data_IF_906126894408
#
_entry.id   IF_906126894408
#
_cell.length_a   1.000
_cell.length_b   1.000
_cell.length_c   1.000
_cell.angle_alpha   90.00
_cell.angle_beta   90.00
_cell.angle_gamma   90.00
#
_symmetry.space_group_name_H-M   'P 1'
#
loop_
_entity.id
_entity.type
_entity.pdbx_description
1 polymer ?
#
# COMPACT_ATOMS: atom_id res chain seq x y z
N UNK A 1 -77.41 115.70 54.71
CA UNK A 1 -77.55 114.33 54.05
C UNK A 1 -76.18 114.70 53.17
N UNK A 2 -75.97 115.69 52.00
CA UNK A 2 -75.22 115.56 50.80
C UNK A 2 -73.94 115.25 51.19
N UNK A 3 -73.43 115.89 53.04
CA UNK A 3 -71.86 115.76 52.84
C UNK A 3 -71.52 114.44 53.30
N UNK A 4 -71.73 113.72 54.13
CA UNK A 4 -71.63 112.03 54.15
C UNK A 4 -71.90 111.60 53.33
N UNK A 5 -72.40 112.06 51.94
CA UNK A 5 -72.50 110.94 50.93
C UNK A 5 -71.37 111.55 50.20
N UNK A 6 -70.88 112.50 49.87
CA UNK A 6 -69.41 112.80 49.30
C UNK A 6 -68.41 112.41 50.10
N UNK A 7 -67.95 112.19 51.47
CA UNK A 7 -67.26 111.20 52.03
C UNK A 7 -67.21 110.19 51.89
N UNK A 8 -68.20 109.55 51.41
CA UNK A 8 -68.33 107.80 51.40
C UNK A 8 -68.12 107.67 50.19
N UNK A 9 -68.23 108.48 49.32
CA UNK A 9 -68.13 108.63 47.46
C UNK A 9 -66.16 108.10 47.78
N UNK A 10 -65.70 109.75 47.71
CA UNK A 10 -64.41 109.80 48.21
C UNK A 10 -63.67 108.36 49.04
N UNK A 11 -64.30 107.80 50.01
CA UNK A 11 -63.58 106.52 50.85
C UNK A 11 -63.26 105.69 49.78
N UNK A 12 -64.66 105.21 48.86
CA UNK A 12 -64.87 104.33 48.41
C UNK A 12 -63.82 104.63 46.85
N UNK A 13 -63.50 105.62 46.29
CA UNK A 13 -62.47 105.58 45.70
C UNK A 13 -61.20 105.49 45.88
N UNK A 14 -61.00 106.07 47.19
CA UNK A 14 -59.19 105.61 47.94
C UNK A 14 -59.22 104.33 47.84
N UNK A 15 -60.10 103.71 48.61
CA UNK A 15 -60.40 102.23 48.47
C UNK A 15 -59.94 101.25 47.22
N UNK A 16 -60.69 101.97 46.32
CA UNK A 16 -60.76 101.51 45.14
C UNK A 16 -58.94 101.33 44.20
N UNK A 17 -58.71 102.56 44.84
CA UNK A 17 -57.22 103.09 44.31
C UNK A 17 -56.15 102.13 44.79
N UNK A 18 -56.52 102.41 46.51
CA UNK A 18 -55.39 101.09 46.98
C UNK A 18 -55.50 99.77 46.75
N UNK A 19 -56.55 99.01 46.56
CA UNK A 19 -56.89 98.14 46.15
C UNK A 19 -56.34 97.49 44.34
N UNK A 20 -56.09 98.67 43.85
CA UNK A 20 -55.48 98.65 42.58
C UNK A 20 -54.21 98.50 42.32
N UNK A 21 -53.73 99.24 43.66
CA UNK A 21 -52.20 99.40 43.51
C UNK A 21 -51.89 98.21 44.39
N UNK A 22 -52.33 97.89 45.19
CA UNK A 22 -52.34 96.32 45.70
C UNK A 22 -52.20 95.19 44.71
N UNK A 23 -53.04 95.00 43.72
CA UNK A 23 -53.41 94.08 42.37
C UNK A 23 -51.90 94.17 41.99
N UNK A 24 -51.31 95.70 41.06
CA UNK A 24 -49.99 95.74 40.62
C UNK A 24 -49.03 95.64 41.33
N UNK A 25 -48.90 95.30 42.63
CA UNK A 25 -47.62 95.15 43.22
C UNK A 25 -47.64 93.76 43.03
N UNK A 26 -48.94 92.97 43.49
CA UNK A 26 -49.12 91.39 43.67
C UNK A 26 -48.94 90.97 41.92
N UNK A 27 -48.81 91.16 41.07
CA UNK A 27 -48.90 90.70 39.86
C UNK A 27 -47.69 90.98 39.37
N UNK A 28 -47.08 92.17 39.77
CA UNK A 28 -45.45 92.44 39.38
C UNK A 28 -44.30 91.66 40.78
N UNK A 29 -44.67 91.21 41.90
CA UNK A 29 -44.22 90.03 42.85
C UNK A 29 -44.25 88.94 41.77
N UNK A 30 -45.07 88.69 41.77
CA UNK A 30 -45.75 87.11 40.50
C UNK A 30 -45.01 86.86 39.49
N UNK A 31 -44.70 88.09 38.56
CA UNK A 31 -44.04 88.39 37.46
C UNK A 31 -42.55 88.21 37.63
N UNK A 32 -41.86 88.67 38.68
CA UNK A 32 -40.50 88.49 39.52
C UNK A 32 -40.36 87.37 39.73
N UNK A 33 -41.18 86.29 40.76
CA UNK A 33 -40.67 84.93 41.36
C UNK A 33 -40.90 84.48 40.24
N UNK A 34 -41.56 84.56 39.21
CA UNK A 34 -42.07 83.45 37.57
C UNK A 34 -40.61 83.90 37.33
N UNK A 35 -40.32 84.78 36.67
CA UNK A 35 -39.11 85.28 35.69
C UNK A 35 -37.98 84.39 36.33
N UNK A 36 -37.60 84.67 37.91
CA UNK A 36 -37.22 84.40 38.63
C UNK A 36 -36.92 82.56 38.49
N UNK A 37 -37.92 81.75 39.03
CA UNK A 37 -37.82 80.20 38.96
C UNK A 37 -37.78 79.87 37.16
N UNK A 38 -37.95 80.42 36.53
CA UNK A 38 -37.76 80.29 35.05
C UNK A 38 -36.22 80.32 34.75
N UNK A 39 -35.55 81.37 34.93
CA UNK A 39 -33.92 81.14 35.04
C UNK A 39 -33.42 80.43 35.81
N UNK A 40 -34.23 80.10 37.15
CA UNK A 40 -33.46 79.31 37.93
C UNK A 40 -33.45 77.51 36.88
N UNK A 41 -34.68 77.51 36.13
CA UNK A 41 -35.43 76.24 35.58
C UNK A 41 -33.76 76.03 34.49
N UNK A 42 -33.73 77.40 34.07
CA UNK A 42 -32.91 77.19 32.52
C UNK A 42 -31.19 77.14 32.97
N UNK A 43 -31.00 78.01 33.64
CA UNK A 43 -29.68 77.21 34.85
C UNK A 43 -29.52 75.76 35.07
N UNK A 44 -30.71 75.24 35.43
CA UNK A 44 -30.69 73.84 35.63
C UNK A 44 -30.65 73.02 34.59
N UNK A 45 -31.22 73.46 33.61
CA UNK A 45 -31.28 72.89 32.44
C UNK A 45 -30.09 72.54 31.62
N UNK A 46 -28.96 73.63 31.47
CA UNK A 46 -27.96 74.13 30.80
C UNK A 46 -26.77 73.26 31.65
N UNK A 47 -27.24 72.86 32.81
CA UNK A 47 -26.22 72.21 33.86
C UNK A 47 -26.55 70.30 33.48
N UNK A 48 -27.92 69.83 33.34
CA UNK A 48 -27.97 69.08 32.98
C UNK A 48 -27.47 68.59 31.59
N UNK A 49 -27.42 69.13 30.77
CA UNK A 49 -27.20 69.54 29.40
C UNK A 49 -25.27 68.98 29.35
N UNK A 50 -24.91 70.19 30.03
CA UNK A 50 -23.66 70.04 30.03
C UNK A 50 -22.90 68.68 30.72
N UNK A 51 -23.62 67.72 31.45
CA UNK A 51 -23.25 66.96 32.70
C UNK A 51 -23.35 65.65 31.65
N UNK A 52 -24.51 65.73 30.94
CA UNK A 52 -24.48 64.62 29.60
C UNK A 52 -23.58 64.52 28.68
N UNK A 53 -23.12 65.85 28.16
CA UNK A 53 -22.22 65.90 27.17
C UNK A 53 -20.49 65.26 27.62
N UNK A 54 -20.05 65.65 28.79
CA UNK A 54 -19.33 65.99 29.61
C UNK A 54 -19.19 63.95 29.74
N UNK A 55 -19.78 63.59 30.08
CA UNK A 55 -20.68 61.83 30.10
C UNK A 55 -20.50 61.12 28.84
N UNK A 56 -20.96 61.42 27.64
CA UNK A 56 -21.01 61.07 25.96
C UNK A 56 -19.38 61.32 25.87
N UNK A 57 -18.56 62.56 25.93
CA UNK A 57 -17.22 62.92 25.47
C UNK A 57 -16.29 61.78 26.04
N UNK A 58 -16.37 61.91 27.67
CA UNK A 58 -15.73 60.62 28.35
C UNK A 58 -16.21 59.15 27.65
N UNK A 59 -17.24 58.75 27.61
CA UNK A 59 -17.50 57.33 26.81
C UNK A 59 -16.92 57.51 25.75
N UNK A 60 -17.05 58.27 25.05
CA UNK A 60 -16.47 58.54 23.71
C UNK A 60 -14.93 57.94 23.45
N UNK A 61 -13.98 58.39 24.61
CA UNK A 61 -12.51 58.65 24.78
C UNK A 61 -11.91 57.08 25.27
N UNK A 62 -13.16 56.64 26.64
CA UNK A 62 -13.08 55.18 26.63
C UNK A 62 -13.11 53.89 25.82
N UNK A 63 -14.00 54.18 24.94
CA UNK A 63 -14.46 53.48 23.79
C UNK A 63 -13.21 53.21 23.20
N UNK A 64 -12.56 54.51 22.57
CA UNK A 64 -11.24 54.81 21.45
C UNK A 64 -9.74 54.42 22.39
N UNK A 65 -10.17 54.04 23.24
CA UNK A 65 -8.82 53.35 24.34
C UNK A 65 -8.98 51.74 24.51
N UNK A 66 -10.35 51.36 24.37
CA UNK A 66 -10.05 49.94 24.50
C UNK A 66 -10.20 49.09 23.22
N UNK A 67 -10.68 50.03 21.88
CA UNK A 67 -9.69 49.90 20.34
C UNK A 67 -9.17 49.64 20.49
N UNK A 68 -7.99 50.50 20.46
CA UNK A 68 -6.24 50.39 20.23
C UNK A 68 -6.08 49.19 21.03
N UNK A 69 -6.27 49.37 22.70
CA UNK A 69 -5.81 48.13 22.86
C UNK A 69 -6.08 46.89 22.35
N UNK A 70 -6.99 46.84 22.07
CA UNK A 70 -7.76 45.57 21.34
C UNK A 70 -6.89 45.16 20.10
N UNK A 71 -6.83 46.12 18.97
CA UNK A 71 -5.44 46.41 18.32
C UNK A 71 -4.59 45.91 18.30
N UNK A 72 -3.74 46.71 19.31
CA UNK A 72 -2.42 46.15 19.97
C UNK A 72 -2.48 44.79 20.46
N UNK A 73 -3.63 44.32 21.00
CA UNK A 73 -3.46 42.69 21.63
C UNK A 73 -3.60 42.08 19.95
N UNK A 74 -4.20 42.14 19.52
CA UNK A 74 -4.50 41.41 18.26
C UNK A 74 -3.25 41.55 17.31
N UNK A 75 -2.25 42.74 17.22
CA UNK A 75 -1.15 42.28 16.91
C UNK A 75 -0.09 41.66 17.44
N UNK A 76 -0.11 41.80 18.54
CA UNK A 76 0.77 41.05 19.42
C UNK A 76 0.45 39.04 19.32
N UNK A 77 -0.90 38.79 19.12
CA UNK A 77 -1.58 37.62 19.24
C UNK A 77 -0.54 37.14 17.89
N UNK A 78 -1.10 37.96 17.01
CA UNK A 78 -0.61 37.68 15.55
C UNK A 78 0.61 37.43 15.47
N UNK A 79 1.47 38.22 16.04
CA UNK A 79 2.92 37.95 15.81
C UNK A 79 2.98 36.74 16.73
N UNK A 80 3.09 36.51 18.14
CA UNK A 80 2.98 35.37 18.39
C UNK A 80 2.71 34.13 17.98
N UNK A 81 1.86 34.23 16.73
CA UNK A 81 1.29 33.07 16.12
C UNK A 81 1.96 32.72 15.00
N UNK A 82 2.74 33.71 14.50
CA UNK A 82 3.78 33.40 13.34
C UNK A 82 4.81 33.21 13.86
N UNK A 83 5.46 33.28 15.32
CA UNK A 83 6.43 32.93 15.48
C UNK A 83 6.50 31.53 15.93
N UNK A 84 5.30 30.88 16.74
CA UNK A 84 4.90 29.53 16.67
C UNK A 84 5.10 28.87 15.07
N UNK A 85 4.29 29.19 14.00
CA UNK A 85 4.43 28.76 12.83
C UNK A 85 5.74 28.77 11.92
N UNK A 86 6.41 29.65 11.98
CA UNK A 86 7.85 29.68 12.09
C UNK A 86 8.80 28.52 12.59
N UNK A 87 8.56 28.55 14.24
CA UNK A 87 9.09 27.60 14.56
C UNK A 87 8.58 26.04 14.26
N UNK A 88 7.17 25.81 14.05
CA UNK A 88 7.09 24.68 13.71
C UNK A 88 7.36 24.08 12.38
N UNK A 89 7.53 25.37 11.08
CA UNK A 89 8.10 24.91 9.93
C UNK A 89 9.71 24.43 10.25
N UNK A 90 10.47 24.92 11.10
CA UNK A 90 11.83 24.75 11.39
C UNK A 90 11.46 23.29 11.94
N UNK A 91 10.86 22.88 13.33
CA UNK A 91 10.55 21.60 13.70
C UNK A 91 10.30 20.44 12.46
N UNK A 92 9.39 20.78 11.96
CA UNK A 92 8.80 19.85 10.78
C UNK A 92 10.06 19.80 9.73
N UNK A 93 10.88 20.90 8.92
CA UNK A 93 12.22 20.53 8.33
C UNK A 93 13.42 19.45 9.40
N UNK A 94 13.69 20.14 10.49
CA UNK A 94 14.43 19.71 10.85
C UNK A 94 14.19 17.75 11.46
N UNK A 95 13.23 17.41 11.58
CA UNK A 95 12.47 15.99 11.40
C UNK A 95 12.10 15.08 10.16
N UNK A 96 12.36 16.31 9.25
CA UNK A 96 12.11 15.29 7.70
C UNK A 96 13.63 14.90 7.63
N UNK A 97 14.69 16.35 7.89
CA UNK A 97 16.24 16.09 7.74
C UNK A 97 16.74 14.90 8.27
N UNK A 98 16.71 14.89 9.69
CA UNK A 98 16.72 13.34 10.26
C UNK A 98 15.99 12.39 9.69
N UNK A 99 14.85 12.57 9.30
CA UNK A 99 13.85 11.54 9.14
C UNK A 99 14.93 10.66 7.41
N UNK A 100 15.28 11.63 6.72
CA UNK A 100 16.07 11.43 5.37
C UNK A 100 17.67 10.80 5.95
N UNK A 101 18.24 11.60 7.02
CA UNK A 101 19.62 11.41 7.24
C UNK A 101 19.38 9.28 7.97
N UNK A 102 18.73 9.26 8.57
CA UNK A 102 18.08 8.24 8.78
C UNK A 102 18.31 7.09 7.60
N UNK A 103 17.11 7.17 6.95
CA UNK A 103 17.11 5.90 5.77
C UNK A 103 18.55 6.38 5.18
N UNK A 104 19.28 7.37 4.67
CA UNK A 104 20.21 7.26 3.65
C UNK A 104 21.72 6.51 3.93
N UNK A 105 21.53 6.32 5.49
CA UNK A 105 22.26 5.64 6.38
C UNK A 105 21.70 4.29 6.31
N UNK A 106 20.51 3.67 6.32
CA UNK A 106 20.39 2.08 6.24
C UNK A 106 20.01 1.87 4.84
N UNK A 107 20.06 2.77 4.20
CA UNK A 107 20.38 2.31 2.27
C UNK A 107 21.54 2.02 2.25
N UNK A 108 22.39 3.17 2.36
CA UNK A 108 23.79 2.25 2.41
C UNK A 108 24.30 1.47 3.15
N UNK A 109 23.92 1.29 4.33
CA UNK A 109 24.16 -0.22 5.05
C UNK A 109 23.53 -1.68 4.15
N UNK A 110 21.98 -1.05 3.42
CA UNK A 110 21.86 -2.17 2.92
C UNK A 110 22.80 -2.34 1.55
N UNK A 111 22.57 -1.54 0.75
CA UNK A 111 23.98 -1.49 -0.44
C UNK A 111 24.92 -2.41 -0.18
N UNK A 112 26.03 -1.95 0.90
CA UNK A 112 26.78 -2.44 1.21
C UNK A 112 26.97 -4.14 1.60
N UNK A 113 25.68 -4.56 2.48
CA UNK A 113 25.64 -5.49 2.81
C UNK A 113 25.25 -6.33 1.77
N UNK A 114 24.26 -5.89 0.28
CA UNK A 114 24.23 -6.60 -0.76
C UNK A 114 25.68 -6.63 -1.50
N UNK A 115 26.28 -5.61 -1.46
CA UNK A 115 28.02 -5.89 -2.23
C UNK A 115 28.22 -7.18 -1.75
N UNK A 116 28.90 -7.17 -0.92
CA UNK A 116 29.26 -8.37 0.18
C UNK A 116 28.60 -9.53 -0.44
N UNK A 117 27.44 -9.51 0.01
CA UNK A 117 26.52 -10.99 -0.06
C UNK A 117 26.84 -11.53 -1.63
N UNK A 118 27.03 -10.62 -2.72
CA UNK A 118 26.84 -10.66 -3.65
C UNK A 118 28.15 -11.34 -4.44
N UNK A 119 29.49 -10.80 -3.84
CA UNK A 119 30.65 -11.26 -3.77
C UNK A 119 31.32 -12.57 -3.30
N UNK A 120 30.49 -12.95 -1.89
CA UNK A 120 30.88 -13.95 -1.52
C UNK A 120 30.09 -15.34 -2.09
N UNK A 121 28.83 -15.21 -3.29
CA UNK A 121 28.30 -15.90 -3.55
C UNK A 121 28.98 -16.10 -5.15
N UNK A 122 29.72 -14.99 -5.43
CA UNK A 122 30.62 -15.81 -6.82
C UNK A 122 31.59 -16.15 -6.71
N UNK A 123 32.74 -15.62 -5.26
CA UNK A 123 33.48 -16.34 -4.75
C UNK A 123 33.10 -17.86 -4.98
N UNK A 124 31.74 -18.12 -4.05
CA UNK A 124 31.23 -19.88 -3.86
C UNK A 124 30.86 -20.22 -5.09
N UNK A 125 30.70 -19.80 -6.18
CA UNK A 125 30.38 -19.99 -7.64
C UNK A 125 31.83 -20.77 -8.45
N UNK A 126 32.61 -19.71 -8.27
CA UNK A 126 33.89 -20.27 -8.68
C UNK A 126 35.01 -21.28 -8.09
N UNK A 127 34.31 -21.37 -7.17
CA UNK A 127 35.02 -22.63 -5.67
C UNK A 127 34.49 -23.39 -6.12
N UNK A 128 33.18 -23.69 -6.33
CA UNK A 128 32.12 -24.98 -6.80
C UNK A 128 32.95 -25.31 -8.43
N UNK A 129 32.83 -24.36 -8.89
CA UNK A 129 33.54 -24.82 -10.31
C UNK A 129 34.63 -25.34 -10.40
N UNK A 130 35.70 -25.14 -9.93
CA UNK A 130 37.03 -25.63 -9.20
C UNK A 130 36.71 -27.12 -9.14
N UNK A 131 35.69 -27.42 -8.11
CA UNK A 131 35.68 -28.89 -7.66
C UNK A 131 35.23 -29.86 -8.64
N UNK A 132 34.40 -29.22 -9.74
CA UNK A 132 33.57 -29.38 -10.73
C UNK A 132 34.99 -29.59 -11.60
N UNK A 133 35.85 -29.12 -12.02
CA UNK A 133 36.57 -28.90 -12.88
C UNK A 133 37.58 -30.22 -12.50
N UNK A 134 38.04 -30.23 -11.24
CA UNK A 134 38.71 -31.15 -10.30
C UNK A 134 38.61 -32.85 -10.70
N UNK A 135 37.09 -32.66 -9.56
CA UNK A 135 36.75 -34.33 -9.83
C UNK A 135 36.02 -34.64 -11.24
N UNK A 136 36.16 -34.04 -12.40
CA UNK A 136 35.95 -34.54 -13.52
C UNK A 136 37.65 -34.53 -14.40
N UNK A 137 38.58 -33.78 -14.10
CA UNK A 137 39.44 -34.71 -14.30
C UNK A 137 40.19 -35.81 -13.84
N UNK A 138 39.58 -35.80 -12.53
CA UNK A 138 40.09 -37.29 -11.69
C UNK A 138 39.78 -38.02 -12.22
N UNK A 139 37.72 -37.79 -12.74
CA UNK A 139 37.38 -39.34 -13.68
C UNK A 139 37.98 -39.52 -14.99
N UNK A 140 38.28 -38.51 -15.80
CA UNK A 140 38.77 -39.22 -16.73
C UNK A 140 40.05 -39.27 -17.13
N UNK A 141 40.90 -39.13 -16.14
CA UNK A 141 42.09 -39.95 -15.78
C UNK A 141 41.99 -41.30 -15.11
N UNK A 142 41.04 -41.69 -14.11
CA UNK A 142 40.69 -42.88 -13.80
C UNK A 142 40.12 -43.84 -14.98
N UNK A 143 39.41 -42.98 -16.09
CA UNK A 143 38.47 -43.51 -17.21
C UNK A 143 39.29 -44.14 -18.28
N UNK A 144 40.88 -43.24 -18.49
CA UNK A 144 42.01 -43.37 -19.54
C UNK A 144 42.37 -44.63 -18.62
N UNK A 145 42.84 -44.54 -17.14
CA UNK A 145 43.68 -46.10 -16.71
C UNK A 145 42.82 -47.08 -16.66
N UNK A 146 41.31 -47.02 -17.10
CA UNK A 146 40.30 -48.57 -17.10
C UNK A 146 40.53 -48.38 -18.65
N UNK A 147 40.08 -47.84 -19.35
CA UNK A 147 40.42 -47.87 -21.05
C UNK A 147 42.13 -48.76 -21.26
N UNK A 148 43.18 -48.12 -20.56
CA UNK A 148 43.96 -49.05 -20.64
C UNK A 148 44.30 -50.51 -20.49
N UNK A 149 43.67 -50.40 -19.35
CA UNK A 149 43.12 -52.02 -18.72
C UNK A 149 42.06 -52.61 -19.12
N UNK A 150 41.73 -52.04 -19.77
CA UNK A 150 40.37 -53.11 -20.41
C UNK A 150 41.42 -53.36 -22.13
N UNK A 151 42.30 -52.61 -23.07
CA UNK A 151 42.71 -52.80 -23.79
C UNK A 151 44.21 -53.83 -23.87
N UNK A 152 44.51 -54.12 -22.85
CA UNK A 152 45.58 -55.11 -22.05
C UNK A 152 44.85 -56.00 -22.13
N UNK A 153 43.94 -56.19 -21.18
CA UNK A 153 42.76 -57.95 -21.12
C UNK A 153 42.44 -57.92 -22.68
N UNK A 154 42.26 -57.44 -23.42
CA UNK A 154 41.46 -57.55 -24.86
C UNK A 154 42.82 -58.20 -25.58
N UNK A 155 44.08 -57.16 -25.23
CA UNK A 155 45.45 -57.93 -25.94
C UNK A 155 45.71 -59.22 -25.63
N UNK A 156 45.51 -59.77 -24.32
CA UNK A 156 46.08 -60.75 -23.37
C UNK A 156 45.08 -62.08 -24.00
N UNK A 157 43.56 -61.82 -24.01
CA UNK A 157 42.45 -62.71 -24.28
C UNK A 157 42.72 -63.07 -25.58
N UNK A 158 43.51 -61.90 -26.61
CA UNK A 158 43.74 -62.13 -28.21
C UNK A 158 44.71 -63.17 -28.47
N UNK A 159 45.82 -62.87 -27.76
CA UNK A 159 47.26 -64.24 -27.65
C UNK A 159 46.76 -65.80 -27.44
N UNK A 160 45.97 -65.70 -25.98
CA UNK A 160 46.00 -66.73 -25.39
C UNK A 160 44.98 -67.40 -26.37
N UNK A 161 43.82 -66.74 -26.88
CA UNK A 161 43.08 -67.32 -28.20
C UNK A 161 44.08 -67.61 -29.47
N UNK A 162 44.73 -67.23 -29.26
CA UNK A 162 45.62 -67.16 -30.40
C UNK A 162 46.33 -68.83 -30.41
N UNK A 163 47.05 -68.80 -29.23
CA UNK A 163 48.31 -69.66 -29.11
C UNK A 163 46.92 -70.68 -28.52
N UNK A 164 45.75 -71.11 -27.92
CA UNK A 164 44.84 -72.03 -27.68
C UNK A 164 44.58 -72.69 -28.91
N UNK A 165 44.37 -72.24 -29.92
CA UNK A 165 44.19 -72.14 -31.16
C UNK A 165 45.59 -72.99 -32.28
N UNK A 166 46.58 -72.73 -31.57
CA UNK A 166 47.59 -73.35 -32.39
C UNK A 166 47.87 -74.58 -31.34
N UNK A 167 47.75 -74.52 -30.03
CA UNK A 167 47.97 -76.07 -29.41
C UNK A 167 46.73 -76.96 -29.52
N UNK A 168 45.78 -76.63 -30.29
CA UNK A 168 44.60 -77.23 -30.70
C UNK A 168 44.99 -77.51 -32.16
N UNK A 169 45.64 -77.17 -33.50
CA UNK A 169 46.24 -77.58 -34.26
C UNK A 169 47.57 -78.61 -34.48
N UNK A 170 48.05 -77.90 -33.27
CA UNK A 170 49.32 -78.99 -32.95
C UNK A 170 48.72 -80.41 -32.48
N UNK A 171 47.75 -80.39 -31.72
CA UNK A 171 47.06 -82.15 -31.12
C UNK A 171 46.17 -82.57 -32.34
N UNK A 172 45.50 -81.54 -32.86
CA UNK A 172 45.38 -82.55 -34.34
C UNK A 172 46.06 -82.70 -35.48
N UNK A 173 47.00 -81.95 -35.63
CA UNK A 173 48.26 -82.63 -36.80
C UNK A 173 48.69 -84.34 -35.36
N UNK A 174 48.73 -84.17 -34.44
CA UNK A 174 48.83 -84.77 -33.31
C UNK A 174 48.26 -86.66 -33.74
N UNK A 175 46.97 -86.40 -33.68
CA UNK A 175 46.19 -87.31 -34.05
C UNK A 175 45.96 -87.72 -35.57
N UNK A 176 45.96 -86.87 -36.64
CA UNK A 176 46.26 -86.93 -38.12
C UNK A 176 47.97 -88.38 -37.93
N UNK A 177 48.83 -88.16 -37.20
CA UNK A 177 49.59 -88.75 -37.45
C UNK A 177 49.84 -90.24 -36.59
N UNK A 178 48.97 -90.02 -35.93
CA UNK A 178 48.10 -91.33 -35.06
C UNK A 178 47.05 -92.42 -35.38
N UNK A 179 46.10 -91.83 -36.22
CA UNK A 179 44.87 -92.21 -36.51
C UNK A 179 45.06 -92.74 -38.47
N UNK A 180 45.62 -93.35 -38.75
CA UNK A 180 46.00 -93.66 -40.10
C UNK A 180 44.32 -93.72 -41.09
N UNK A 181 43.69 -93.09 -41.29
CA UNK A 181 41.95 -93.25 -41.70
C UNK A 181 41.28 -91.88 -41.82
N UNK A 182 41.38 -91.76 -43.21
CA UNK A 182 40.26 -90.19 -43.23
C UNK A 182 38.98 -89.87 -43.48
N UNK A 183 38.36 -89.76 -42.65
CA UNK A 183 37.04 -88.83 -42.30
C UNK A 183 36.35 -87.72 -41.94
N UNK A 184 35.04 -87.66 -42.53
CA UNK A 184 34.20 -86.26 -41.83
C UNK A 184 34.65 -85.19 -41.86
N UNK A 185 34.49 -84.36 -42.99
CA UNK A 185 34.54 -82.83 -43.43
C UNK A 185 33.07 -82.45 -42.68
N UNK A 186 33.56 -81.87 -40.98
CA UNK A 186 31.91 -81.95 -39.99
C UNK A 186 32.02 -80.80 -38.88
N UNK A 187 33.13 -80.31 -38.80
CA UNK A 187 33.08 -79.14 -37.83
C UNK A 187 33.29 -77.72 -38.10
N UNK A 188 32.45 -76.73 -37.93
CA UNK A 188 32.70 -74.83 -38.39
C UNK A 188 33.10 -74.68 -36.77
N UNK A 189 34.11 -73.28 -36.69
CA UNK A 189 34.51 -73.21 -35.49
C UNK A 189 33.27 -72.12 -35.07
N UNK A 190 33.00 -72.34 -33.91
CA UNK A 190 31.95 -70.95 -33.35
C UNK A 190 32.54 -69.67 -33.86
N UNK A 191 31.15 -69.16 -34.03
CA UNK A 191 31.18 -67.53 -34.26
C UNK A 191 30.99 -66.77 -33.13
N UNK A 192 31.53 -66.05 -32.57
CA UNK A 192 31.50 -64.75 -31.37
C UNK A 192 30.17 -64.66 -31.21
N UNK A 193 29.27 -64.70 -30.41
CA UNK A 193 27.66 -64.19 -30.06
C UNK A 193 27.91 -62.31 -30.39
N UNK A 194 26.68 -61.98 -31.47
CA UNK A 194 26.56 -61.06 -32.04
C UNK A 194 25.86 -59.66 -30.73
N UNK A 195 26.42 -58.82 -30.70
CA UNK A 195 25.99 -57.72 -29.21
C UNK A 195 24.46 -57.33 -29.52
N UNK A 196 23.88 -57.45 -28.58
CA UNK A 196 22.73 -56.66 -28.42
C UNK A 196 22.99 -55.69 -27.83
N UNK A 197 22.15 -54.58 -28.93
CA UNK A 197 22.85 -53.49 -28.17
C UNK A 197 21.43 -52.92 -27.11
N UNK A 198 21.60 -52.88 -26.62
CA UNK A 198 20.40 -52.07 -25.24
C UNK A 198 20.69 -50.87 -25.80
N UNK A 199 19.27 -50.77 -25.77
CA UNK A 199 18.48 -49.49 -25.87
C UNK A 199 18.53 -49.17 -24.63
N UNK A 200 19.87 -47.85 -24.24
CA UNK A 200 19.55 -46.60 -23.00
C UNK A 200 18.28 -46.45 -23.23
N UNK A 201 16.85 -46.31 -22.40
CA UNK A 201 16.20 -45.48 -22.50
C UNK A 201 16.09 -44.13 -21.64
N UNK A 202 16.28 -43.36 -22.34
CA UNK A 202 16.82 -41.69 -22.02
C UNK A 202 15.16 -41.36 -21.55
N UNK A 203 15.08 -41.81 -20.35
CA UNK A 203 14.13 -41.36 -19.40
C UNK A 203 13.79 -39.73 -19.81
N UNK A 204 12.48 -39.45 -20.31
CA UNK A 204 12.47 -37.76 -21.03
C UNK A 204 12.34 -36.43 -19.46
N UNK A 205 13.58 -36.16 -19.26
CA UNK A 205 13.65 -35.28 -17.92
C UNK A 205 13.48 -33.70 -19.13
N UNK A 206 12.70 -33.88 -19.02
CA UNK A 206 11.64 -32.41 -19.53
C UNK A 206 12.10 -30.93 -18.81
N UNK A 207 13.09 -30.76 -19.57
CA UNK A 207 13.53 -29.43 -18.73
C UNK A 207 12.41 -28.43 -18.85
N UNK A 208 11.49 -28.24 -17.58
CA UNK A 208 10.22 -26.76 -17.73
C UNK A 208 11.15 -25.68 -18.40
N UNK A 209 10.78 -25.41 -19.51
CA UNK A 209 11.16 -23.65 -19.97
C UNK A 209 11.18 -22.73 -18.84
N UNK A 210 11.70 -21.95 -18.87
CA UNK A 210 11.67 -20.85 -17.38
C UNK A 210 10.50 -20.16 -18.07
N UNK A 211 9.71 -19.52 -17.21
CA UNK A 211 8.11 -18.84 -18.04
C UNK A 211 9.31 -17.41 -17.66
N UNK A 212 8.75 -16.73 -18.99
CA UNK A 212 9.07 -15.23 -18.74
C UNK A 212 8.53 -14.68 -17.62
N UNK A 213 9.27 -13.62 -17.21
CA UNK A 213 8.84 -12.99 -15.97
C UNK A 213 7.42 -12.11 -15.76
N UNK A 214 6.87 -11.88 -16.80
CA UNK A 214 5.77 -11.60 -16.64
C UNK A 214 4.68 -12.14 -17.86
N UNK A 215 3.47 -12.52 -17.92
CA UNK A 215 2.42 -12.67 -18.91
C UNK A 215 2.73 -11.66 -19.91
N UNK A 216 2.58 -11.93 -21.42
CA UNK A 216 2.74 -10.79 -22.35
C UNK A 216 1.08 -10.59 -22.95
N UNK A 217 0.42 -11.49 -23.03
CA UNK A 217 -1.04 -11.62 -23.29
C UNK A 217 -2.04 -12.29 -22.82
N UNK A 218 -3.22 -11.86 -22.55
CA UNK A 218 -4.36 -12.93 -22.09
C UNK A 218 -4.58 -14.07 -22.26
N UNK A 219 -3.96 -14.80 -23.27
CA UNK A 219 -3.94 -15.99 -23.63
C UNK A 219 -3.23 -16.92 -22.45
N UNK A 220 -2.09 -16.43 -22.29
CA UNK A 220 -1.05 -16.97 -21.58
C UNK A 220 -1.35 -17.14 -20.34
N UNK A 221 -2.45 -16.37 -19.86
CA UNK A 221 -2.73 -15.91 -18.22
C UNK A 221 -4.04 -16.65 -18.31
N UNK A 222 -4.67 -17.33 -19.18
CA UNK A 222 -5.80 -18.29 -19.29
C UNK A 222 -5.14 -19.78 -19.26
N UNK A 223 -4.10 -19.91 -20.16
CA UNK A 223 -3.54 -21.07 -20.35
C UNK A 223 -2.93 -21.59 -18.78
N UNK A 224 -2.02 -20.33 -18.07
CA UNK A 224 -1.55 -20.51 -16.83
C UNK A 224 -2.34 -21.02 -15.63
N UNK A 225 -3.78 -20.40 -16.10
CA UNK A 225 -4.77 -20.43 -14.79
C UNK A 225 -5.53 -22.02 -14.84
N UNK A 226 -5.69 -22.17 -16.26
CA UNK A 226 -6.31 -23.64 -15.84
C UNK A 226 -5.33 -24.71 -16.15
N UNK A 227 -3.59 -24.53 -16.52
CA UNK A 227 -3.08 -25.88 -16.05
C UNK A 227 -2.46 -25.79 -15.07
N UNK A 228 -2.12 -25.12 -13.91
CA UNK A 228 -1.18 -25.02 -13.26
C UNK A 228 -1.85 -24.72 -11.64
N UNK A 229 -2.76 -23.82 -11.76
CA UNK A 229 -3.63 -22.89 -10.99
C UNK A 229 -5.26 -23.33 -10.40
N UNK A 230 -5.86 -23.39 -11.65
CA UNK A 230 -7.43 -24.07 -10.90
C UNK A 230 -7.79 -24.45 -10.10
N UNK A 231 -7.06 -25.95 -9.54
CA UNK A 231 -7.03 -26.60 -8.29
C UNK A 231 -6.08 -25.86 -7.05
N UNK A 232 -5.31 -25.13 -7.24
CA UNK A 232 -4.65 -24.52 -6.53
C UNK A 232 -5.41 -23.23 -5.59
N UNK A 233 -6.08 -22.84 -6.38
CA UNK A 233 -7.12 -21.16 -5.93
C UNK A 233 -7.95 -21.62 -4.66
N UNK A 234 -8.09 -22.89 -5.07
CA UNK A 234 -9.49 -23.05 -4.01
C UNK A 234 -11.06 -22.03 -4.23
N UNK A 235 -11.30 -21.67 -4.91
CA UNK A 235 -12.60 -20.77 -5.21
C UNK A 235 -13.58 -21.26 -4.79
N UNK A 236 -13.96 -22.49 -4.91
CA UNK A 236 -14.95 -23.37 -4.56
C UNK A 236 -15.20 -23.21 -2.77
N UNK A 237 -16.50 -22.00 -2.39
CA UNK A 237 -16.60 -22.34 -1.36
C UNK A 237 -17.46 -23.89 -0.97
N UNK A 238 -16.14 -24.94 0.33
CA UNK A 238 -16.90 -26.26 0.59
C UNK A 238 -18.13 -25.81 0.86
N UNK A 239 -19.02 -24.95 1.48
CA UNK A 239 -20.61 -25.68 2.08
C UNK A 239 -21.53 -25.37 0.63
N UNK A 240 -21.17 -24.24 -0.11
CA UNK A 240 -22.27 -24.07 -1.25
C UNK A 240 -21.82 -24.83 -2.65
N UNK A 241 -20.42 -25.29 -2.83
CA UNK A 241 -19.91 -25.70 -4.02
C UNK A 241 -19.98 -24.35 -5.14
N UNK A 242 -20.25 -22.97 -4.72
CA UNK A 242 -19.99 -21.75 -5.84
C UNK A 242 -19.10 -21.86 -5.76
N UNK A 243 -18.41 -21.03 -6.78
CA UNK A 243 -17.41 -19.82 -6.82
C UNK A 243 -17.73 -18.41 -5.46
N UNK A 244 -16.45 -18.34 -4.81
CA UNK A 244 -16.64 -17.50 -3.64
C UNK A 244 -16.83 -15.88 -4.63
N UNK A 245 -17.71 -15.59 -3.67
CA UNK A 245 -18.14 -13.84 -4.33
C UNK A 245 -17.22 -12.80 -4.49
N UNK A 246 -16.22 -12.77 -3.83
CA UNK A 246 -14.67 -11.97 -4.04
C UNK A 246 -13.69 -12.17 -5.58
N UNK A 247 -14.23 -13.60 -6.02
CA UNK A 247 -13.05 -13.65 -7.30
C UNK A 247 -14.06 -13.44 -8.16
N UNK A 248 -13.12 -12.42 -9.33
CA UNK A 248 -13.68 -11.65 -10.06
C UNK A 248 -12.73 -12.42 -11.62
N UNK A 249 -12.16 -13.45 -11.33
CA UNK A 249 -11.46 -14.07 -12.96
C UNK A 249 -10.70 -12.75 -13.71
N UNK A 250 -10.49 -13.00 -14.61
CA UNK A 250 -9.66 -11.79 -15.65
C UNK A 250 -10.76 -10.27 -16.22
N UNK A 251 -10.72 -9.22 -15.18
CA UNK A 251 -11.76 -8.46 -15.24
C UNK A 251 -10.54 -6.70 -15.05
N UNK A 252 -10.74 -5.78 -16.11
CA UNK A 252 -9.69 -4.89 -15.95
C UNK A 252 -9.43 -4.28 -14.60
N UNK A 253 -8.68 -3.19 -14.30
CA UNK A 253 -8.47 -2.25 -13.66
C UNK A 253 -9.57 -1.91 -13.11
N UNK A 254 -10.46 -1.11 -14.40
CA UNK A 254 -11.31 0.12 -14.68
C UNK A 254 -12.75 -0.21 -13.65
N UNK A 255 -13.02 -1.90 -14.22
CA UNK A 255 -14.33 -2.52 -13.45
C UNK A 255 -13.82 -2.84 -12.56
N UNK A 256 -12.73 -2.83 -12.10
CA UNK A 256 -12.33 -3.38 -10.20
C UNK A 256 -13.00 -2.20 -9.62
N UNK A 257 -12.57 -1.16 -10.12
CA UNK A 257 -12.73 0.55 -9.39
C UNK A 257 -14.14 0.65 -9.37
N UNK A 258 -14.89 0.30 -10.81
CA UNK A 258 -16.57 0.50 -10.94
C UNK A 258 -17.33 0.01 -10.05
N UNK A 259 -16.89 -1.63 -9.73
CA UNK A 259 -17.28 -2.73 -8.79
C UNK A 259 -17.63 -1.57 -7.41
N UNK A 260 -16.29 -0.94 -7.15
CA UNK A 260 -16.08 -0.69 -5.62
C UNK A 260 -15.92 0.84 -5.39
N UNK A 261 -17.23 1.35 -6.34
CA UNK A 261 -17.29 3.48 -6.35
C UNK A 261 -18.06 3.29 -5.33
N UNK A 262 -19.25 2.55 -5.06
CA UNK A 262 -20.21 2.64 -4.41
C UNK A 262 -20.19 1.78 -2.93
N UNK A 263 -19.17 1.09 -2.89
CA UNK A 263 -19.25 0.22 -1.80
C UNK A 263 -18.49 0.82 -0.26
N UNK A 264 -18.75 0.10 0.21
CA UNK A 264 -18.31 0.79 2.32
C UNK A 264 -16.54 0.86 2.47
N UNK A 265 -15.76 1.59 3.47
CA UNK A 265 -14.23 0.97 3.21
C UNK A 265 -14.32 -0.41 3.79
N UNK A 266 -13.42 -1.10 3.28
CA UNK A 266 -12.81 -2.22 3.51
C UNK A 266 -13.68 -3.41 2.95
N UNK A 267 -14.48 -3.17 1.50
CA UNK A 267 -14.88 -4.29 0.64
C UNK A 267 -13.97 -4.33 -0.35
N UNK A 268 -13.95 -5.24 -0.60
CA UNK A 268 -13.03 -5.65 -1.98
C UNK A 268 -13.06 -7.07 -3.03
N UNK A 269 -11.98 -7.08 -3.30
CA UNK A 269 -12.12 -8.13 -4.67
C UNK A 269 -10.94 -9.14 -5.03
N UNK A 270 -10.79 -10.44 -5.59
CA UNK A 270 -9.62 -10.40 -5.95
C UNK A 270 -9.83 -10.92 -8.03
N UNK A 271 -9.31 -10.36 -8.46
CA UNK A 271 -9.23 -10.91 -10.06
C UNK A 271 -7.56 -10.96 -10.21
N UNK A 272 -7.88 -12.29 -11.43
CA UNK A 272 -6.40 -12.44 -12.13
C UNK A 272 -6.12 -11.35 -12.29
N UNK A 273 -4.32 -11.23 -12.37
CA UNK A 273 -2.72 -10.21 -12.56
C UNK A 273 -2.60 -10.40 -13.85
N UNK A 274 -2.62 -9.38 -15.12
CA UNK A 274 -2.03 -8.80 -16.34
C UNK A 274 -0.82 -8.37 -16.22
N UNK A 275 -0.14 -8.07 -14.99
CA UNK A 275 0.83 -7.73 -14.63
C UNK A 275 1.90 -8.90 -14.15
N UNK A 276 1.14 -9.48 -13.42
CA UNK A 276 2.45 -10.60 -12.63
C UNK A 276 1.70 -11.88 -12.78
N UNK A 277 2.22 -13.07 -12.83
CA UNK A 277 1.45 -14.77 -12.33
C UNK A 277 1.21 -14.58 -11.53
N UNK A 278 -0.39 -14.41 -11.19
CA UNK A 278 -1.03 -13.79 -9.70
C UNK A 278 -1.95 -13.16 -9.79
N UNK A 279 -2.29 -12.50 -8.76
CA UNK A 279 -3.70 -11.74 -8.73
C UNK A 279 -3.06 -10.31 -7.98
N UNK A 280 -4.53 -9.71 -8.22
CA UNK A 280 -4.33 -8.30 -7.82
C UNK A 280 -5.78 -8.12 -6.86
N UNK A 281 -5.52 -7.92 -5.68
CA UNK A 281 -6.48 -7.59 -4.53
C UNK A 281 -6.38 -6.15 -5.09
N UNK A 282 -8.09 -5.70 -5.05
CA UNK A 282 -8.59 -4.51 -5.14
C UNK A 282 -9.59 -4.37 -4.06
N UNK A 283 -9.53 -2.87 -3.16
CA UNK A 283 -9.40 -2.67 -1.85
C UNK A 283 -10.54 -1.49 -2.28
N UNK A 284 -11.39 -1.17 -0.96
CA UNK A 284 -12.06 0.02 -1.13
C UNK A 284 -11.70 0.74 -0.07
N UNK A 285 -10.58 1.76 0.01
CA UNK A 285 -10.17 2.69 0.93
C UNK A 285 -11.50 3.88 1.14
N UNK A 286 -10.97 4.76 2.12
CA UNK A 286 -12.36 5.93 2.32
C UNK A 286 -12.03 6.72 1.48
N UNK A 287 -11.13 7.37 0.73
CA UNK A 287 -11.18 8.25 -0.68
C UNK A 287 -11.08 7.89 -2.09
N UNK A 288 -10.39 6.54 -2.04
CA UNK A 288 -9.53 6.00 -3.24
C UNK A 288 -9.68 4.60 -3.52
N UNK A 289 -9.60 4.24 -4.31
CA UNK A 289 -9.55 2.20 -4.73
C UNK A 289 -7.52 2.32 -4.35
N UNK A 290 -7.63 0.92 -3.93
CA UNK A 290 -6.51 0.79 -3.75
C UNK A 290 -5.78 -0.78 -4.50
N UNK A 291 -5.14 -0.99 -5.10
CA UNK A 291 -4.95 -2.31 -5.62
C UNK A 291 -2.77 -2.50 -5.25
N UNK A 292 -3.47 -4.58 -4.43
CA UNK A 292 -2.18 -4.95 -4.09
C UNK A 292 -1.65 -6.08 -4.91
N UNK A 293 -0.73 -6.34 -5.47
CA UNK A 293 -0.45 -7.47 -6.32
C UNK A 293 -0.15 -8.56 -5.47
N UNK A 294 -0.70 -9.85 -5.57
CA UNK A 294 -0.44 -11.04 -5.17
C UNK A 294 0.26 -11.81 -6.09
N UNK A 295 1.18 -12.67 -5.73
CA UNK A 295 2.50 -13.27 -6.77
C UNK A 295 1.84 -14.75 -6.35
N UNK A 296 1.78 -15.59 -7.30
CA UNK A 296 1.17 -17.17 -7.18
C UNK A 296 2.07 -17.73 -7.80
N UNK A 297 3.07 -18.41 -6.63
CA UNK A 297 4.41 -18.91 -7.11
C UNK A 297 4.55 -20.57 -6.60
N UNK A 298 5.50 -21.16 -6.80
CA UNK A 298 5.59 -22.54 -6.12
C UNK A 298 5.31 -22.71 -4.52
N UNK A 299 5.63 -21.77 -3.74
CA UNK A 299 6.18 -21.58 -2.46
C UNK A 299 4.73 -21.17 -2.02
N UNK A 300 3.59 -20.43 -2.86
CA UNK A 300 2.14 -20.21 -2.43
C UNK A 300 1.85 -18.51 -2.79
N UNK A 301 1.35 -17.81 -1.35
CA UNK A 301 0.19 -16.71 -2.27
C UNK A 301 0.66 -15.94 -1.17
N UNK A 302 1.38 -14.48 -1.90
CA UNK A 302 2.14 -13.22 -0.91
C UNK A 302 1.51 -12.87 -1.74
N UNK A 303 2.11 -10.63 -1.10
CA UNK A 303 1.98 -9.91 -1.49
C UNK A 303 3.28 -9.03 -1.51
N UNK A 304 3.12 -8.26 -3.03
CA UNK A 304 4.32 -8.24 -3.60
C UNK A 304 4.67 -6.64 -2.86
N UNK A 305 6.13 -6.43 -2.27
CA UNK A 305 6.91 -5.48 -2.38
C UNK A 305 6.41 -4.67 -0.75
N UNK A 306 6.19 -6.18 -0.04
CA UNK A 306 5.98 -5.68 1.75
C UNK A 306 6.56 -6.97 2.12
N UNK A 307 7.07 -7.23 3.09
CA UNK A 307 7.38 -7.92 4.62
C UNK A 307 6.16 -8.83 4.66
N UNK A 308 5.71 -9.87 4.10
CA UNK A 308 4.60 -10.62 4.19
C UNK A 308 4.47 -12.07 4.42
N UNK A 309 3.83 -12.83 4.69
CA UNK A 309 3.17 -14.19 5.34
C UNK A 309 3.24 -14.66 3.40
N UNK A 310 3.68 -15.81 3.71
CA UNK A 310 3.20 -16.91 2.66
C UNK A 310 2.38 -17.29 2.91
N UNK A 311 1.53 -17.73 2.24
CA UNK A 311 -0.19 -18.00 2.55
C UNK A 311 -0.04 -19.77 1.47
N UNK A 312 -0.63 -20.56 1.60
CA UNK A 312 -0.96 -21.88 1.27
C UNK A 312 -2.06 -21.78 -0.09
N UNK A 313 -3.04 -20.91 0.33
CA UNK A 313 -3.73 -20.93 -0.56
C UNK A 313 -4.82 -19.42 -0.37
N UNK A 314 -5.12 -19.09 -1.68
CA UNK A 314 -5.65 -17.51 -2.11
C UNK A 314 -6.80 -17.44 -1.04
N UNK A 315 -7.41 -18.29 -0.74
CA UNK A 315 -8.48 -18.10 0.03
C UNK A 315 -8.02 -18.22 1.43
N UNK A 316 -7.19 -18.71 2.01
CA UNK A 316 -6.20 -18.65 3.07
C UNK A 316 -5.59 -17.34 3.36
N UNK A 317 -5.42 -16.58 2.10
CA UNK A 317 -4.56 -15.36 2.62
C UNK A 317 -5.57 -14.16 2.44
N UNK A 318 -6.89 -14.33 1.77
CA UNK A 318 -8.23 -13.68 1.99
C UNK A 318 -8.93 -13.81 4.00
N UNK A 319 -8.75 -14.87 3.91
CA UNK A 319 -9.30 -15.36 5.04
C UNK A 319 -8.41 -14.61 6.74
N UNK A 320 -7.25 -14.64 6.33
CA UNK A 320 -5.91 -14.02 7.46
C UNK A 320 -6.20 -12.48 7.31
N UNK A 321 -6.20 -11.59 5.98
CA UNK A 321 -6.05 -10.15 6.08
C UNK A 321 -7.60 -9.75 6.58
N UNK A 322 -8.97 -10.33 6.94
CA UNK A 322 -9.80 -10.25 7.50
C UNK A 322 -9.47 -9.56 8.69
N UNK A 323 -8.65 -9.97 9.58
CA UNK A 323 -8.17 -9.16 10.78
C UNK A 323 -7.08 -8.98 10.94
N UNK A 324 -6.19 -8.92 9.73
CA UNK A 324 -4.58 -8.29 9.45
C UNK A 324 -4.54 -7.55 9.30
N UNK A 325 -4.26 -6.23 8.81
CA UNK A 325 -3.82 -5.49 7.83
C UNK A 325 -3.24 -5.50 6.70
N UNK A 326 -3.86 -5.17 5.36
CA UNK A 326 -2.59 -5.52 4.24
C UNK A 326 -1.78 -4.38 4.21
N UNK A 327 -1.19 -3.87 4.60
CA UNK A 327 0.08 -3.16 4.83
C UNK A 327 0.34 -2.72 6.43
N UNK A 328 1.69 -2.77 6.92
CA UNK A 328 1.99 -2.55 7.99
C UNK A 328 1.90 -1.03 8.57
N UNK A 329 1.79 0.19 7.88
CA UNK A 329 1.38 1.77 8.11
C UNK A 329 -0.49 1.61 7.48
N UNK A 330 -0.59 0.52 7.34
CA UNK A 330 -2.35 1.23 6.98
C UNK A 330 -3.49 0.07 7.88
N UNK A 331 -4.66 0.38 7.36
CA UNK A 331 -6.19 -0.13 8.28
C UNK A 331 -6.89 -1.21 6.77
N UNK A 332 -6.21 -1.54 6.11
CA UNK A 332 -6.74 -2.39 4.88
C UNK A 332 -7.32 -3.80 5.60
N UNK A 333 -8.11 -3.92 6.28
CA UNK A 333 -9.22 -5.04 6.51
C UNK A 333 -9.98 -5.52 5.72
N UNK A 334 -9.92 -7.13 4.92
CA UNK A 334 -10.47 -7.09 4.16
C UNK A 334 -12.02 -7.76 4.75
N UNK A 335 -13.05 -6.61 5.04
CA UNK A 335 -14.20 -6.57 5.58
C UNK A 335 -15.32 -7.63 4.66
N UNK A 336 -15.86 -6.88 3.54
CA UNK A 336 -16.74 -7.07 2.89
C UNK A 336 -16.12 -7.67 1.43
N UNK A 337 -16.29 -8.55 0.99
CA UNK A 337 -16.41 -9.60 -0.45
C UNK A 337 -17.10 -8.72 -1.29
N UNK A 338 -16.84 -7.90 -2.64
CA UNK A 338 -17.92 -7.65 -3.31
C UNK A 338 -18.02 -8.75 -4.08
N UNK A 339 -19.61 -9.06 -4.52
CA UNK A 339 -19.76 -10.02 -5.66
C UNK A 339 -19.92 -9.17 -6.84
N UNK A 340 -19.85 -10.26 -8.08
CA UNK A 340 -20.47 -9.61 -9.14
C UNK A 340 -21.65 -9.32 -9.98
N UNK A 341 -21.71 -8.34 -10.46
CA UNK A 341 -22.77 -7.55 -11.31
C UNK A 341 -23.07 -7.78 -12.90
N UNK A 342 -22.41 -8.56 -13.76
CA UNK A 342 -22.64 -8.79 -14.61
C UNK A 342 -23.58 -10.13 -14.84
N UNK A 343 -24.00 -10.43 -16.02
CA UNK A 343 -24.89 -11.77 -16.32
C UNK A 343 -24.90 -12.73 -16.56
N UNK A 344 -23.58 -12.52 -17.40
CA UNK A 344 -22.46 -13.31 -17.58
C UNK A 344 -21.18 -13.30 -16.64
N UNK A 345 -20.97 -14.41 -16.12
CA UNK A 345 -19.61 -14.43 -14.21
C UNK A 345 -18.25 -13.94 -15.22
N UNK A 346 -17.75 -13.28 -14.28
CA UNK A 346 -16.67 -12.51 -14.46
C UNK A 346 -15.52 -13.62 -14.87
N UNK A 347 -15.45 -15.01 -13.95
CA UNK A 347 -14.68 -15.65 -14.19
C UNK A 347 -14.93 -17.06 -15.42
N UNK A 348 -15.61 -16.72 -16.23
CA UNK A 348 -16.54 -17.08 -17.14
C UNK A 348 -15.62 -17.56 -18.37
N UNK A 349 -14.58 -17.47 -19.05
CA UNK A 349 -13.45 -17.66 -19.19
C UNK A 349 -12.33 -18.65 -18.98
N UNK A 350 -12.57 -18.46 -17.49
CA UNK A 350 -10.90 -19.72 -16.58
C UNK A 350 -11.97 -21.04 -16.38
N UNK A 351 -13.32 -20.92 -16.75
CA UNK A 351 -13.91 -22.33 -15.84
C UNK A 351 -14.75 -22.37 -16.85
N UNK A 352 -15.15 -22.50 -18.45
CA UNK A 352 -15.66 -23.34 -19.30
C UNK A 352 -15.65 -24.38 -19.47
N UNK A 353 -16.78 -25.31 -19.05
CA UNK A 353 -17.09 -26.71 -19.23
C UNK A 353 -16.07 -27.45 -20.92
N UNK A 354 -15.39 -27.80 -20.39
CA UNK A 354 -14.74 -28.86 -22.15
C UNK A 354 -15.49 -30.25 -21.46
#
# INVERSE_FOLDING_TARGET
MAQKLADAEAEAVRLKEEAALMRRIEEEKQRVVKEKAEREAEMKRQQEEAELYKSIKEARLAFQRMELEKKNDEEKNKRRLSEIEEEEKQARRRSRDVANSIRDKRSSEIFTNLQKKRHDLEKQALEGQKEVETSWQEQEKKAKEAEIKMRETARQARTEYRESLRRSMNLMQAVDAFAGTPLAEGSKAPIPPKRHKKVTSLQGGAKKIPRPAKPENRQMIVDWFVKEEKDRVRVLDPATRSIVPWFHGIITRADSEKLLLDKPKGTFLVRVSERVWGYTLSYRSVNRCKHFLVDASDSGYQFIGADQTVHESLAHLVKFHKDNPVTISGQEKLLYPCGQTSTVPDFSDLFKKV
#
